data_IF_785799737307
#
_entry.id   IF_785799737307
#
_cell.length_a   1.000
_cell.length_b   1.000
_cell.length_c   1.000
_cell.angle_alpha   90.00
_cell.angle_beta   90.00
_cell.angle_gamma   90.00
#
_symmetry.space_group_name_H-M   'P 1'
#
loop_
_entity.id
_entity.type
_entity.pdbx_description
1 polymer ?
#
# COMPACT_ATOMS: atom_id res chain seq x y z
N UNK A 1 59.81 -19.66 -38.47
CA UNK A 1 58.62 -19.38 -37.73
C UNK A 1 57.66 -20.67 -37.67
N UNK A 2 58.27 -21.89 -36.73
CA UNK A 2 58.79 -22.30 -35.56
C UNK A 2 57.50 -20.97 -34.56
N UNK A 3 56.77 -22.11 -33.76
CA UNK A 3 56.82 -21.96 -32.46
C UNK A 3 55.97 -23.50 -32.28
N UNK A 4 56.14 -24.40 -31.63
CA UNK A 4 55.38 -25.49 -31.46
C UNK A 4 54.54 -24.98 -29.71
N UNK A 5 53.55 -25.44 -29.04
CA UNK A 5 53.11 -26.21 -27.65
C UNK A 5 52.78 -27.79 -27.83
N UNK A 6 53.12 -28.23 -27.06
CA UNK A 6 52.34 -29.38 -26.22
C UNK A 6 52.08 -29.42 -25.07
N UNK A 7 50.73 -29.17 -24.38
CA UNK A 7 50.60 -29.35 -23.29
C UNK A 7 50.65 -30.82 -22.53
N UNK A 8 51.67 -30.69 -22.21
CA UNK A 8 52.04 -32.21 -21.21
C UNK A 8 53.08 -31.97 -19.75
N UNK A 9 52.39 -30.53 -18.99
CA UNK A 9 53.54 -30.33 -17.63
C UNK A 9 52.74 -29.51 -16.57
N UNK A 10 51.48 -30.15 -16.87
CA UNK A 10 50.49 -28.81 -15.44
C UNK A 10 50.19 -30.41 -14.54
N UNK A 11 50.33 -31.37 -14.39
CA UNK A 11 49.48 -32.51 -13.69
C UNK A 11 50.74 -32.97 -12.57
N UNK A 12 52.12 -32.28 -12.76
CA UNK A 12 52.98 -32.44 -11.46
C UNK A 12 53.39 -31.70 -10.38
N UNK A 13 52.71 -30.53 -10.60
CA UNK A 13 52.26 -29.69 -9.23
C UNK A 13 51.30 -29.71 -8.56
N UNK A 14 50.84 -30.40 -8.58
CA UNK A 14 49.24 -31.05 -7.37
C UNK A 14 49.59 -31.90 -6.40
N UNK A 15 50.11 -32.91 -6.47
CA UNK A 15 51.03 -33.92 -5.86
C UNK A 15 52.03 -33.47 -4.57
N UNK A 16 52.49 -32.46 -4.22
CA UNK A 16 53.19 -32.17 -3.57
C UNK A 16 52.45 -31.29 -2.07
N UNK A 17 51.46 -30.92 -2.34
CA UNK A 17 50.61 -30.22 -1.25
C UNK A 17 49.78 -30.70 -0.17
N UNK A 18 49.30 -32.23 -0.85
CA UNK A 18 48.25 -32.93 0.71
C UNK A 18 49.05 -33.94 1.01
N UNK A 19 50.64 -34.02 1.44
CA UNK A 19 51.72 -34.91 2.00
C UNK A 19 51.84 -33.95 3.02
N UNK A 20 51.69 -32.47 3.46
CA UNK A 20 51.67 -31.93 4.50
C UNK A 20 50.78 -32.13 6.01
N UNK A 21 49.92 -32.14 5.36
CA UNK A 21 48.25 -31.66 6.72
C UNK A 21 48.18 -32.83 7.59
N UNK A 22 48.20 -34.09 7.11
CA UNK A 22 48.10 -35.40 7.54
C UNK A 22 48.68 -35.92 8.60
N UNK A 23 49.75 -34.74 8.75
CA UNK A 23 50.69 -36.04 10.18
C UNK A 23 50.58 -34.91 11.37
N UNK A 24 49.02 -33.90 11.27
CA UNK A 24 49.12 -33.51 12.49
C UNK A 24 47.96 -33.62 13.31
N UNK A 25 47.03 -34.79 12.75
CA UNK A 25 46.00 -35.40 13.76
C UNK A 25 46.73 -36.90 14.32
N UNK A 26 47.34 -36.50 15.41
CA UNK A 26 47.52 -37.83 16.17
C UNK A 26 45.93 -38.00 17.00
N UNK A 27 45.42 -39.29 16.61
CA UNK A 27 43.72 -39.28 17.87
C UNK A 27 44.52 -39.74 18.98
N UNK A 28 44.31 -38.29 19.97
CA UNK A 28 44.43 -38.49 21.63
C UNK A 28 43.28 -39.01 21.61
N UNK A 29 43.89 -40.58 22.55
CA UNK A 29 42.73 -40.97 23.02
C UNK A 29 41.80 -40.73 24.01
N UNK A 30 40.73 -39.99 24.24
CA UNK A 30 40.39 -39.55 24.84
C UNK A 30 40.33 -40.23 26.72
N UNK A 31 41.19 -39.78 27.44
CA UNK A 31 41.28 -40.42 29.00
C UNK A 31 39.90 -40.45 29.47
N UNK A 32 39.45 -41.22 29.36
CA UNK A 32 37.83 -41.21 30.08
C UNK A 32 38.13 -41.86 31.50
N UNK A 33 37.91 -41.05 32.64
CA UNK A 33 38.21 -41.23 33.96
C UNK A 33 37.10 -42.42 34.54
N UNK A 34 37.37 -43.01 35.02
CA UNK A 34 36.33 -43.86 35.14
C UNK A 34 35.44 -43.72 36.42
N UNK A 35 35.77 -42.61 37.04
CA UNK A 35 34.52 -41.83 37.73
C UNK A 35 33.52 -40.68 36.66
N UNK A 36 34.28 -40.58 35.66
CA UNK A 36 33.13 -39.99 34.88
C UNK A 36 32.56 -40.81 33.85
N UNK A 37 32.68 -42.06 33.73
CA UNK A 37 31.73 -42.96 33.49
C UNK A 37 30.69 -43.92 34.44
N UNK A 38 30.82 -43.49 35.88
CA UNK A 38 30.13 -43.78 36.77
C UNK A 38 29.42 -42.61 37.00
N UNK A 39 29.13 -41.08 36.78
CA UNK A 39 28.41 -39.81 36.59
C UNK A 39 27.78 -40.46 35.40
N UNK A 40 28.75 -39.94 34.29
CA UNK A 40 27.68 -40.67 32.66
C UNK A 40 27.01 -41.20 33.28
N UNK A 41 26.85 -42.36 33.84
CA UNK A 41 25.68 -43.61 34.19
C UNK A 41 25.03 -43.45 34.82
N UNK A 42 25.13 -42.60 35.73
CA UNK A 42 24.32 -42.01 36.78
C UNK A 42 23.25 -41.27 36.42
N UNK A 43 23.36 -40.56 35.20
CA UNK A 43 22.24 -39.63 34.37
C UNK A 43 21.27 -40.42 33.62
N UNK A 44 21.72 -41.40 33.05
CA UNK A 44 20.77 -42.09 32.31
C UNK A 44 19.00 -42.25 32.72
N UNK A 45 18.89 -42.03 33.94
CA UNK A 45 17.66 -42.08 34.20
C UNK A 45 16.88 -40.72 33.91
N UNK A 46 17.70 -39.73 34.42
CA UNK A 46 17.34 -38.02 33.97
C UNK A 46 17.56 -38.09 32.73
N UNK A 47 17.78 -38.50 31.82
CA UNK A 47 17.24 -38.74 30.49
C UNK A 47 16.15 -39.35 29.67
N UNK A 48 15.90 -40.27 30.40
CA UNK A 48 14.38 -40.60 30.11
C UNK A 48 13.71 -39.75 30.65
N UNK A 49 13.43 -39.03 32.04
CA UNK A 49 12.44 -38.47 32.37
C UNK A 49 12.51 -37.04 31.60
N UNK A 50 14.03 -36.46 30.67
CA UNK A 50 13.70 -35.66 29.60
C UNK A 50 12.77 -35.87 28.37
N UNK A 51 13.38 -37.13 27.95
CA UNK A 51 12.41 -37.27 26.70
C UNK A 51 11.16 -37.72 26.80
N UNK A 52 10.74 -38.37 28.16
CA UNK A 52 9.17 -38.29 28.78
C UNK A 52 8.62 -36.73 29.06
N UNK A 53 9.36 -35.96 29.33
CA UNK A 53 8.80 -34.72 29.51
C UNK A 53 8.77 -33.90 28.03
N UNK A 54 9.39 -34.30 27.17
CA UNK A 54 9.69 -33.90 25.86
C UNK A 54 8.24 -34.04 24.91
N UNK A 55 7.86 -36.13 25.01
CA UNK A 55 7.07 -35.98 24.45
C UNK A 55 5.45 -35.93 24.92
N UNK A 56 5.58 -35.48 26.35
CA UNK A 56 4.46 -34.79 26.73
C UNK A 56 3.67 -33.39 26.24
N UNK A 57 5.17 -32.85 25.98
CA UNK A 57 5.06 -31.25 25.57
C UNK A 57 4.43 -31.43 24.29
N UNK A 58 5.53 -32.02 23.65
CA UNK A 58 4.85 -32.70 21.96
C UNK A 58 3.44 -32.93 22.08
N UNK A 59 2.83 -34.39 22.88
CA UNK A 59 1.55 -34.42 22.18
C UNK A 59 0.43 -33.41 22.89
N UNK A 60 1.11 -32.65 23.89
CA UNK A 60 -0.45 -31.56 24.76
C UNK A 60 -0.32 -30.10 23.92
N UNK A 61 0.63 -30.16 22.98
CA UNK A 61 0.53 -29.18 21.51
C UNK A 61 -0.97 -29.14 20.84
N UNK A 62 -2.23 -28.81 20.47
CA UNK A 62 -3.08 -28.95 19.59
C UNK A 62 -2.76 -27.77 18.22
N UNK A 63 -1.94 -27.83 18.24
CA UNK A 63 -1.31 -26.74 17.16
C UNK A 63 0.13 -27.56 16.31
N UNK A 64 -0.18 -28.73 15.58
CA UNK A 64 0.58 -29.29 14.94
C UNK A 64 2.13 -28.69 14.55
N UNK A 65 3.16 -29.21 14.59
CA UNK A 65 4.39 -28.41 14.42
C UNK A 65 4.28 -28.48 12.22
N UNK A 66 3.58 -27.15 12.02
CA UNK A 66 4.07 -26.58 10.72
C UNK A 66 5.23 -25.62 11.18
N UNK A 67 6.26 -26.21 10.44
CA UNK A 67 7.68 -25.88 10.24
C UNK A 67 6.73 -25.22 8.65
N UNK A 68 5.84 -23.68 8.80
CA UNK A 68 6.03 -22.99 7.76
C UNK A 68 7.74 -22.51 7.83
N UNK A 69 8.66 -23.36 6.52
CA UNK A 69 9.48 -22.41 6.15
C UNK A 69 8.67 -21.12 6.11
N UNK A 70 8.71 -20.24 6.54
CA UNK A 70 8.48 -18.55 5.89
C UNK A 70 9.57 -18.15 5.55
N UNK A 71 10.08 -18.13 4.28
CA UNK A 71 11.33 -17.28 2.88
C UNK A 71 10.73 -16.22 3.71
N UNK A 72 11.81 -15.40 4.12
CA UNK A 72 11.51 -13.79 4.65
C UNK A 72 10.64 -13.00 3.62
N UNK A 73 10.19 -12.22 3.88
CA UNK A 73 8.76 -11.52 2.81
C UNK A 73 9.93 -10.66 1.86
N UNK A 74 11.51 -10.81 2.14
CA UNK A 74 12.39 -10.59 0.97
C UNK A 74 12.37 -11.34 -0.26
N UNK A 75 12.43 -12.67 -0.02
CA UNK A 75 12.52 -13.31 -0.53
C UNK A 75 11.43 -13.77 -1.17
N UNK A 76 10.20 -13.32 -1.00
CA UNK A 76 8.65 -13.81 -1.73
C UNK A 76 8.76 -12.65 -2.25
N UNK A 77 9.34 -11.05 -1.94
CA UNK A 77 9.19 -10.29 -2.83
C UNK A 77 10.07 -10.09 -3.86
N UNK A 78 11.57 -10.71 -4.02
CA UNK A 78 11.95 -10.73 -5.15
C UNK A 78 11.77 -12.08 -6.23
N UNK A 79 11.49 -13.19 -5.49
CA UNK A 79 10.86 -13.71 -6.25
C UNK A 79 9.44 -13.43 -7.40
N UNK A 80 8.67 -12.62 -6.69
CA UNK A 80 7.46 -11.89 -7.74
C UNK A 80 7.93 -10.56 -8.34
N UNK A 81 9.08 -10.17 -8.04
CA UNK A 81 9.93 -9.48 -8.67
C UNK A 81 10.17 -10.37 -9.95
N UNK A 82 11.02 -11.23 -9.90
CA UNK A 82 11.15 -12.11 -11.30
C UNK A 82 10.39 -12.56 -12.01
N UNK A 83 9.41 -13.00 -11.28
CA UNK A 83 8.24 -13.60 -12.12
C UNK A 83 7.31 -12.35 -13.35
N UNK A 84 7.05 -10.97 -12.45
CA UNK A 84 6.81 -10.06 -13.43
C UNK A 84 7.61 -9.09 -14.60
N UNK A 85 9.06 -9.43 -13.79
CA UNK A 85 9.87 -9.33 -15.03
C UNK A 85 9.82 -10.10 -15.75
N UNK A 86 9.69 -11.27 -15.76
CA UNK A 86 10.08 -12.54 -17.01
C UNK A 86 8.45 -12.11 -17.90
N UNK A 87 7.24 -12.13 -17.15
CA UNK A 87 6.17 -12.03 -17.68
C UNK A 87 6.16 -10.82 -18.54
N UNK A 88 6.46 -9.67 -18.09
CA UNK A 88 6.77 -8.26 -19.03
C UNK A 88 7.94 -9.05 -20.34
N UNK A 89 8.70 -9.09 -20.28
CA UNK A 89 9.83 -10.01 -21.18
C UNK A 89 9.16 -10.72 -22.47
N UNK A 90 8.17 -11.48 -21.61
CA UNK A 90 7.81 -12.34 -22.30
C UNK A 90 6.74 -11.52 -23.31
N UNK A 91 5.79 -11.08 -22.58
CA UNK A 91 4.82 -9.49 -23.85
C UNK A 91 5.62 -8.97 -24.16
N UNK A 92 6.39 -8.14 -24.40
CA UNK A 92 6.91 -7.71 -25.29
C UNK A 92 7.23 -8.59 -26.58
N UNK A 93 7.59 -9.78 -26.86
CA UNK A 93 8.55 -11.00 -27.25
C UNK A 93 7.57 -11.50 -28.06
N UNK A 94 6.00 -11.08 -28.14
CA UNK A 94 4.59 -11.70 -28.96
C UNK A 94 4.24 -10.72 -29.84
N UNK A 95 4.77 -9.86 -29.63
CA UNK A 95 4.08 -8.48 -31.37
C UNK A 95 5.22 -8.35 -32.40
N UNK A 96 4.73 -9.66 -33.01
CA UNK A 96 5.14 -9.73 -34.67
C UNK A 96 5.14 -11.31 -35.19
N UNK A 97 3.57 -11.27 -35.79
CA UNK A 97 3.65 -11.84 -36.91
C UNK A 97 2.58 -11.65 -37.49
N UNK A 98 2.10 -11.68 -39.39
CA UNK A 98 0.44 -11.52 -39.61
C UNK A 98 0.30 -12.25 -40.35
N UNK A 99 -0.86 -12.99 -40.63
CA UNK A 99 -1.40 -13.82 -42.19
C UNK A 99 -2.44 -14.83 -42.07
N UNK A 100 -3.41 -14.60 -42.23
CA UNK A 100 -3.98 -15.79 -43.16
C UNK A 100 -4.96 -17.23 -42.16
N UNK A 101 -5.96 -17.05 -42.59
CA UNK A 101 -6.45 -17.91 -43.41
C UNK A 101 -7.96 -19.32 -42.19
N UNK A 102 -9.04 -18.92 -43.06
CA UNK A 102 -9.64 -20.15 -42.49
C UNK A 102 -11.17 -19.52 -42.09
N UNK A 103 -11.93 -19.27 -43.12
CA UNK A 103 -13.45 -19.42 -42.59
C UNK A 103 -14.06 -20.67 -42.69
N UNK A 104 -15.03 -21.78 -41.49
CA UNK A 104 -16.24 -21.12 -42.10
C UNK A 104 -17.71 -21.10 -40.90
N UNK A 105 -18.75 -20.58 -41.67
CA UNK A 105 -19.91 -20.75 -41.41
C UNK A 105 -20.50 -20.60 -39.44
N UNK A 106 -21.21 -19.62 -39.61
CA UNK A 106 -22.44 -19.03 -39.22
C UNK A 106 -23.68 -20.01 -38.54
N UNK A 107 -24.21 -19.95 -37.38
CA UNK A 107 -25.97 -18.75 -37.77
C UNK A 107 -25.70 -17.71 -36.60
N UNK A 108 -25.81 -16.61 -37.40
CA UNK A 108 -27.23 -15.28 -36.69
C UNK A 108 -27.69 -15.59 -34.85
N UNK A 109 -27.35 -14.61 -34.82
CA UNK A 109 -28.09 -13.18 -34.16
C UNK A 109 -28.20 -12.53 -34.58
N UNK A 110 -28.95 -11.56 -34.96
CA UNK A 110 -29.49 -10.02 -35.40
C UNK A 110 -29.60 -9.50 -33.96
N UNK A 111 -28.61 -8.32 -33.68
CA UNK A 111 -29.29 -7.41 -33.32
C UNK A 111 -28.62 -6.21 -33.62
N UNK A 112 -29.30 -5.75 -34.45
CA UNK A 112 -29.33 -4.19 -34.84
C UNK A 112 -28.50 -3.38 -34.58
N UNK A 113 -27.92 -2.44 -35.46
CA UNK A 113 -27.62 -1.17 -35.18
C UNK A 113 -26.68 -0.39 -33.67
N UNK A 114 -24.89 -0.36 -34.13
CA UNK A 114 -24.07 0.73 -33.23
C UNK A 114 -24.42 1.55 -34.22
N UNK A 115 -25.40 2.64 -33.05
CA UNK A 115 -24.93 3.91 -33.22
C UNK A 115 -24.13 4.81 -32.61
N UNK A 116 -23.32 5.13 -33.63
CA UNK A 116 -21.97 6.05 -32.98
C UNK A 116 -22.40 6.87 -32.41
N UNK A 117 -21.73 7.64 -31.20
CA UNK A 117 -20.84 8.04 -29.86
C UNK A 117 -22.33 9.04 -29.77
N UNK A 118 -23.43 9.08 -28.52
CA UNK A 118 -24.10 10.01 -28.19
C UNK A 118 -23.26 10.95 -27.49
N UNK A 119 -22.73 12.80 -28.20
CA UNK A 119 -22.35 13.19 -27.85
C UNK A 119 -22.76 14.00 -26.57
N UNK A 120 -22.51 13.83 -25.13
CA UNK A 120 -22.69 14.04 -24.09
C UNK A 120 -22.86 15.43 -24.30
N UNK A 121 -23.89 16.00 -23.75
CA UNK A 121 -24.16 17.44 -23.36
C UNK A 121 -22.90 17.95 -22.83
N UNK A 122 -22.01 18.26 -23.45
CA UNK A 122 -20.86 18.66 -22.74
C UNK A 122 -21.38 20.21 -21.79
N UNK A 123 -21.43 20.48 -20.37
CA UNK A 123 -21.74 21.31 -19.68
C UNK A 123 -21.26 22.43 -20.89
N UNK A 124 -21.88 23.62 -21.22
CA UNK A 124 -21.07 24.49 -22.13
C UNK A 124 -21.53 25.43 -21.55
N UNK A 125 -20.17 25.75 -20.36
CA UNK A 125 -20.58 26.63 -19.14
C UNK A 125 -18.87 27.10 -19.21
N UNK A 126 -18.48 28.53 -18.95
CA UNK A 126 -17.12 29.10 -18.66
C UNK A 126 -17.29 29.10 -17.89
N UNK A 127 -15.44 28.74 -17.33
CA UNK A 127 -15.37 28.91 -16.01
C UNK A 127 -14.36 29.94 -15.97
N UNK A 128 -14.21 30.97 -15.25
CA UNK A 128 -13.18 31.99 -14.99
C UNK A 128 -12.16 31.65 -13.39
N UNK A 129 -11.06 31.59 -13.78
CA UNK A 129 -9.90 31.05 -13.25
C UNK A 129 -8.99 31.90 -12.94
N UNK A 130 -8.68 32.58 -11.28
CA UNK A 130 -7.56 33.43 -11.09
C UNK A 130 -5.92 32.69 -11.30
N UNK A 131 -5.41 33.16 -12.30
CA UNK A 131 -4.17 32.38 -12.42
C UNK A 131 -3.05 33.07 -11.15
N UNK A 132 -2.41 33.11 -10.37
CA UNK A 132 -1.68 33.74 -9.82
C UNK A 132 -0.34 33.34 -9.53
N UNK A 133 1.05 34.05 -9.32
CA UNK A 133 2.43 33.32 -9.31
C UNK A 133 3.11 32.85 -10.25
N UNK A 134 4.19 32.25 -9.88
CA UNK A 134 5.29 31.94 -10.93
C UNK A 134 5.01 31.56 -12.58
N UNK A 135 4.00 32.08 -13.09
CA UNK A 135 3.17 32.00 -14.63
C UNK A 135 3.52 33.48 -15.53
N UNK A 136 3.97 32.79 -16.67
CA UNK A 136 4.00 34.09 -17.47
C UNK A 136 2.80 35.00 -17.75
N UNK A 137 1.84 34.87 -17.77
CA UNK A 137 0.41 35.71 -17.90
C UNK A 137 -0.10 35.55 -16.36
N UNK A 138 0.14 35.83 -15.37
CA UNK A 138 -0.83 36.17 -13.97
C UNK A 138 -2.30 36.89 -14.70
N UNK A 139 -3.25 36.40 -14.16
CA UNK A 139 -4.18 37.14 -13.89
C UNK A 139 -5.50 36.27 -14.58
N UNK A 140 -6.95 36.39 -14.90
CA UNK A 140 -8.25 35.77 -14.88
C UNK A 140 -7.88 35.13 -16.15
N UNK A 141 -8.59 33.90 -16.62
CA UNK A 141 -8.18 33.14 -17.48
C UNK A 141 -9.60 32.61 -17.89
N UNK A 142 -10.57 32.86 -19.35
CA UNK A 142 -11.63 32.03 -19.37
C UNK A 142 -11.25 30.24 -20.13
N UNK A 143 -12.04 29.64 -19.54
CA UNK A 143 -11.77 28.05 -20.49
C UNK A 143 -13.17 27.30 -20.23
N UNK A 144 -13.45 26.19 -21.01
CA UNK A 144 -14.98 25.27 -20.91
C UNK A 144 -14.35 24.62 -18.99
N UNK A 145 -15.92 24.63 -18.53
CA UNK A 145 -16.01 24.26 -17.53
C UNK A 145 -15.64 22.71 -17.21
N UNK A 146 -15.28 22.33 -18.10
CA UNK A 146 -14.75 20.83 -18.04
C UNK A 146 -12.74 20.65 -18.07
N UNK A 147 -12.48 21.64 -18.35
CA UNK A 147 -11.16 22.39 -18.20
C UNK A 147 -10.63 22.34 -16.44
N UNK A 148 -8.98 21.65 -16.94
CA UNK A 148 -8.72 20.94 -16.00
C UNK A 148 -7.51 22.26 -15.55
N UNK A 149 -6.74 22.26 -13.82
CA UNK A 149 -5.29 22.99 -13.89
C UNK A 149 -4.62 23.24 -14.49
N UNK A 150 -4.03 22.13 -15.39
CA UNK A 150 -3.16 22.15 -16.43
C UNK A 150 -3.49 23.06 -17.13
N UNK A 151 -4.90 23.00 -17.86
CA UNK A 151 -5.43 23.70 -18.82
C UNK A 151 -5.48 25.22 -18.58
N UNK A 152 -5.44 25.84 -17.34
CA UNK A 152 -5.12 26.96 -17.09
C UNK A 152 -3.98 27.52 -17.07
N UNK A 153 -2.90 26.66 -16.57
CA UNK A 153 -1.75 26.51 -16.50
C UNK A 153 -1.28 27.39 -18.19
N UNK A 154 -1.38 25.93 -18.99
CA UNK A 154 -1.42 26.26 -20.45
C UNK A 154 -1.91 27.88 -21.00
N UNK A 155 -3.07 28.19 -20.58
CA UNK A 155 -3.65 29.48 -20.69
C UNK A 155 -3.02 30.69 -20.47
N UNK A 156 -2.25 30.32 -18.96
CA UNK A 156 -1.47 31.68 -18.62
C UNK A 156 0.02 31.69 -19.27
N UNK A 157 -0.07 30.94 -20.38
CA UNK A 157 1.05 30.62 -21.07
C UNK A 157 2.09 29.98 -20.35
N UNK A 158 1.90 28.75 -19.54
CA UNK A 158 2.58 27.97 -18.92
C UNK A 158 3.07 28.26 -17.03
N UNK A 159 3.82 27.53 -17.01
CA UNK A 159 4.48 27.89 -15.45
C UNK A 159 6.12 28.49 -16.13
N UNK A 160 6.57 29.19 -15.40
CA UNK A 160 8.07 29.67 -15.65
C UNK A 160 8.96 28.26 -15.28
N UNK A 161 10.22 28.44 -16.00
CA UNK A 161 11.09 26.76 -16.10
C UNK A 161 11.81 27.24 -14.17
N UNK A 162 11.63 25.79 -13.49
CA UNK A 162 12.32 25.80 -12.12
C UNK A 162 11.09 26.10 -11.15
N UNK A 163 9.85 25.95 -11.81
CA UNK A 163 8.73 26.19 -11.23
C UNK A 163 8.23 25.37 -10.77
N UNK A 164 8.22 24.59 -9.09
CA UNK A 164 8.17 23.75 -9.04
C UNK A 164 6.31 23.71 -8.92
N UNK A 165 5.34 22.11 -9.92
CA UNK A 165 4.37 22.33 -9.46
C UNK A 165 3.93 21.47 -9.08
N UNK A 166 4.67 20.27 -8.34
CA UNK A 166 4.00 18.79 -7.73
C UNK A 166 3.50 19.21 -6.54
N UNK A 167 2.98 20.26 -5.89
CA UNK A 167 2.24 20.62 -4.94
C UNK A 167 0.68 20.63 -5.59
N UNK A 168 0.51 21.15 -6.84
CA UNK A 168 -0.80 21.42 -7.48
C UNK A 168 -1.15 19.95 -8.28
N UNK A 169 -2.53 19.49 -8.07
CA UNK A 169 -3.17 18.61 -8.80
C UNK A 169 -3.30 19.36 -10.06
N UNK A 170 -2.65 19.03 -11.40
CA UNK A 170 -2.58 19.25 -12.53
C UNK A 170 -4.11 18.88 -13.36
N UNK A 171 -4.58 17.45 -13.06
CA UNK A 171 -5.64 16.73 -12.94
C UNK A 171 -6.97 17.49 -12.28
N UNK A 172 -7.18 18.23 -11.48
CA UNK A 172 -7.77 18.58 -10.91
C UNK A 172 -8.76 19.01 -12.45
N UNK A 173 -10.38 18.99 -11.50
CA UNK A 173 -11.11 19.88 -12.49
C UNK A 173 -11.45 21.72 -12.10
N UNK A 174 -11.09 22.51 -12.80
CA UNK A 174 -11.21 23.65 -12.20
C UNK A 174 -12.72 24.21 -11.92
N UNK A 175 -13.02 25.04 -10.67
CA UNK A 175 -14.32 25.11 -10.32
C UNK A 175 -14.33 26.73 -11.04
N UNK A 176 -15.49 27.63 -11.44
CA UNK A 176 -15.68 29.13 -11.58
C UNK A 176 -15.63 29.66 -10.19
N UNK A 177 -14.48 31.19 -10.30
CA UNK A 177 -14.28 31.59 -9.53
C UNK A 177 -13.36 31.22 -8.26
N UNK A 178 -12.38 30.32 -9.14
CA UNK A 178 -11.06 29.41 -8.17
C UNK A 178 -10.39 30.40 -8.71
N UNK A 179 -9.18 30.36 -7.55
CA UNK A 179 -7.60 31.19 -7.81
C UNK A 179 -6.89 30.04 -7.59
N UNK A 180 -6.21 29.68 -8.76
CA UNK A 180 -4.63 29.31 -8.83
C UNK A 180 -3.41 29.73 -8.58
N UNK A 181 -3.24 29.29 -7.15
CA UNK A 181 -1.87 29.60 -7.03
C UNK A 181 -0.20 28.77 -7.46
N UNK A 182 0.15 29.26 -8.37
CA UNK A 182 1.62 28.21 -8.72
C UNK A 182 3.19 29.37 -8.42
N UNK A 183 3.60 28.26 -8.12
CA UNK A 183 4.92 28.19 -7.55
C UNK A 183 5.08 28.55 -6.39
N UNK A 184 4.15 29.02 -5.41
CA UNK A 184 4.32 29.56 -4.41
C UNK A 184 4.45 28.54 -3.41
N UNK A 185 5.21 28.38 -2.37
CA UNK A 185 5.01 27.26 -1.54
C UNK A 185 3.33 27.57 -0.62
N UNK A 186 2.87 26.08 -0.65
CA UNK A 186 1.75 26.27 -0.36
C UNK A 186 2.10 25.37 0.98
N UNK A 187 2.12 26.29 2.18
CA UNK A 187 1.79 26.44 3.31
C UNK A 187 0.48 26.12 3.48
N UNK A 188 0.34 24.47 3.57
CA UNK A 188 -0.90 24.10 3.89
C UNK A 188 -1.44 24.56 5.17
N UNK A 189 -2.68 25.70 5.28
CA UNK A 189 -3.73 25.36 5.62
C UNK A 189 -3.45 26.35 7.22
N UNK A 190 -3.69 27.58 7.04
CA UNK A 190 -4.62 28.48 7.60
C UNK A 190 -5.78 29.56 6.76
N UNK A 191 -6.99 29.26 7.26
CA UNK A 191 -7.79 30.13 6.55
C UNK A 191 -7.75 31.78 7.30
N UNK A 192 -7.82 32.53 5.93
CA UNK A 192 -8.34 33.79 6.71
C UNK A 192 -9.21 34.06 5.99
N UNK A 193 -10.61 34.40 6.21
CA UNK A 193 -11.93 34.87 6.38
C UNK A 193 -11.53 36.45 6.56
N UNK A 194 -12.66 36.97 5.84
CA UNK A 194 -13.19 38.26 6.15
C UNK A 194 -12.80 39.31 5.51
N UNK A 195 -13.62 40.35 4.48
CA UNK A 195 -14.63 40.80 4.72
C UNK A 195 -15.53 41.43 3.20
N UNK A 196 -16.58 41.41 2.98
CA UNK A 196 -18.10 41.29 3.23
C UNK A 196 -18.78 41.41 1.86
N UNK A 197 -19.88 40.73 2.01
CA UNK A 197 -20.95 40.29 2.87
C UNK A 197 -22.34 39.71 1.71
N UNK A 198 -22.96 38.98 2.65
CA UNK A 198 -24.62 38.89 3.03
C UNK A 198 -25.11 39.07 1.41
N UNK A 199 -25.92 37.63 1.34
CA UNK A 199 -26.90 37.46 0.65
C UNK A 199 -27.12 35.66 1.07
N UNK A 200 -28.32 35.47 1.78
CA UNK A 200 -29.04 34.01 1.95
C UNK A 200 -29.94 33.72 0.72
N UNK A 201 -30.02 32.38 0.92
CA UNK A 201 -31.23 31.58 0.69
C UNK A 201 -30.68 30.19 0.17
N UNK A 202 -31.16 29.19 0.66
CA UNK A 202 -31.38 27.79 0.27
C UNK A 202 -30.76 26.92 -0.98
N UNK A 203 -30.18 26.30 -1.53
CA UNK A 203 -30.69 24.78 -1.64
C UNK A 203 -29.79 23.64 -1.26
N UNK A 204 -30.68 23.06 -0.70
CA UNK A 204 -30.12 21.72 -0.07
C UNK A 204 -29.72 20.86 -1.82
N UNK A 205 -28.84 20.00 -1.39
CA UNK A 205 -28.30 19.50 -2.70
C UNK A 205 -27.00 18.65 -2.64
N UNK A 206 -27.26 17.84 -1.87
CA UNK A 206 -26.10 16.55 -1.38
C UNK A 206 -26.32 15.61 -2.58
N UNK A 207 -24.78 15.41 -3.00
CA UNK A 207 -24.35 14.38 -3.66
C UNK A 207 -23.07 14.25 -3.74
N UNK A 208 -22.14 13.65 -2.42
CA UNK A 208 -22.01 12.33 -2.44
C UNK A 208 -20.86 12.24 -3.62
N UNK A 209 -19.81 12.39 -3.10
CA UNK A 209 -18.69 11.16 -3.41
C UNK A 209 -17.00 12.18 -2.37
N UNK A 210 -16.70 10.72 -2.11
CA UNK A 210 -15.64 9.64 -1.63
C UNK A 210 -14.14 10.70 -1.30
N UNK A 211 -13.70 10.01 0.37
CA UNK A 211 -12.66 9.33 0.50
C UNK A 211 -11.23 10.83 0.85
N UNK A 212 -10.54 10.83 1.82
CA UNK A 212 -9.25 11.00 1.86
C UNK A 212 -8.91 12.46 2.69
N UNK A 213 -8.34 12.34 4.07
CA UNK A 213 -7.84 12.86 4.35
C UNK A 213 -6.75 14.10 4.70
N UNK A 214 -7.24 15.06 6.49
CA UNK A 214 -6.47 15.87 6.40
C UNK A 214 -6.87 15.85 7.84
N UNK A 215 -5.98 15.51 8.87
CA UNK A 215 -6.01 15.99 10.59
C UNK A 215 -6.41 17.19 10.44
N UNK A 216 -6.37 17.44 11.93
CA UNK A 216 -6.50 18.73 12.71
C UNK A 216 -7.13 19.98 12.10
N UNK A 217 -8.41 19.72 12.37
CA UNK A 217 -9.69 21.16 12.09
C UNK A 217 -10.77 20.98 12.26
N UNK A 218 -11.01 20.50 13.59
CA UNK A 218 -12.84 20.38 14.35
C UNK A 218 -13.72 19.59 13.16
N UNK A 219 -13.18 18.71 12.39
CA UNK A 219 -13.95 17.86 11.52
C UNK A 219 -14.65 16.51 12.28
N UNK A 220 -15.88 16.28 12.32
CA UNK A 220 -16.23 15.19 13.27
C UNK A 220 -15.93 13.94 12.40
N UNK A 221 -15.55 13.16 13.14
CA UNK A 221 -15.05 11.31 12.70
C UNK A 221 -16.03 10.59 12.16
N UNK A 222 -15.69 9.76 11.20
CA UNK A 222 -16.78 9.50 10.84
C UNK A 222 -16.34 7.66 11.49
N UNK A 223 -17.64 7.51 11.69
CA UNK A 223 -17.24 5.99 12.64
C UNK A 223 -17.29 4.80 11.30
N UNK A 224 -17.84 5.05 10.28
CA UNK A 224 -17.90 4.21 9.37
C UNK A 224 -17.03 3.70 8.79
N UNK A 225 -15.89 4.99 8.29
CA UNK A 225 -14.84 5.02 7.50
C UNK A 225 -13.48 5.27 8.55
N UNK A 226 -13.53 5.87 9.73
CA UNK A 226 -12.46 5.67 10.33
C UNK A 226 -11.61 4.62 10.61
N UNK A 227 -10.56 4.69 10.66
CA UNK A 227 -8.87 3.84 11.09
C UNK A 227 -9.58 4.13 12.33
N UNK A 228 -8.65 2.95 13.10
CA UNK A 228 -8.33 2.54 14.65
C UNK A 228 -7.90 3.96 15.29
N UNK A 229 -6.25 4.49 14.47
CA UNK A 229 -6.07 5.22 15.01
C UNK A 229 -6.62 6.98 14.51
N UNK A 230 -7.47 6.64 14.10
CA UNK A 230 -8.58 8.14 14.22
C UNK A 230 -9.68 8.07 14.90
N UNK A 231 -10.00 6.60 15.30
CA UNK A 231 -10.92 6.67 16.59
C UNK A 231 -10.06 6.51 18.13
N UNK A 232 -9.12 6.08 17.83
CA UNK A 232 -7.81 6.40 19.14
C UNK A 232 -8.01 8.33 19.60
N UNK A 233 -8.00 9.08 18.52
CA UNK A 233 -8.12 10.18 18.66
C UNK A 233 -9.37 11.14 19.64
N UNK A 234 -10.13 9.96 19.76
CA UNK A 234 -11.73 10.38 20.42
C UNK A 234 -11.80 10.52 22.24
N UNK A 235 -11.74 11.36 22.62
CA UNK A 235 -11.62 11.69 24.08
C UNK A 235 -12.55 10.10 25.20
N UNK A 236 -11.73 9.43 25.32
CA UNK A 236 -12.04 8.29 26.67
C UNK A 236 -12.22 6.88 25.55
N UNK A 237 -11.46 6.83 23.95
CA UNK A 237 -11.67 5.94 23.37
C UNK A 237 -9.80 5.45 23.10
N UNK A 238 -9.45 4.91 23.32
CA UNK A 238 -8.46 3.89 23.34
C UNK A 238 -8.20 2.86 22.70
N UNK A 239 -7.19 1.80 22.31
CA UNK A 239 -6.95 0.73 21.70
C UNK A 239 -7.74 0.15 21.13
N UNK A 240 -8.06 -0.50 22.81
CA UNK A 240 -9.23 -1.71 22.76
C UNK A 240 -10.24 -1.56 22.28
N UNK A 241 -10.99 0.17 22.29
CA UNK A 241 -12.35 0.24 22.78
C UNK A 241 -12.26 0.86 20.97
N UNK A 242 -11.35 1.21 20.27
CA UNK A 242 -11.42 1.15 18.69
C UNK A 242 -11.00 -0.11 18.04
N UNK A 243 -10.30 -0.92 18.65
CA UNK A 243 -10.18 -2.37 18.21
C UNK A 243 -12.09 -2.95 18.10
N UNK A 244 -12.62 -3.06 19.18
CA UNK A 244 -14.23 -3.29 19.27
C UNK A 244 -14.99 -2.33 18.28
N UNK A 245 -14.66 -1.13 17.78
CA UNK A 245 -15.59 -0.53 17.07
C UNK A 245 -15.89 -1.26 15.88
N UNK A 246 -14.20 -1.27 15.49
CA UNK A 246 -14.08 -2.12 14.10
C UNK A 246 -14.50 -3.66 14.02
N UNK A 247 -14.31 -4.02 14.96
CA UNK A 247 -14.72 -5.46 14.93
C UNK A 247 -16.58 -5.52 14.87
N UNK A 248 -16.94 -4.66 15.76
CA UNK A 248 -18.38 -3.97 15.65
C UNK A 248 -18.95 -4.24 14.41
N UNK A 249 -18.64 -3.33 13.61
CA UNK A 249 -18.59 -2.72 12.07
C UNK A 249 -18.53 -4.48 11.16
N UNK A 250 -17.61 -5.35 11.58
CA UNK A 250 -17.34 -6.56 10.71
C UNK A 250 -18.26 -7.26 11.31
N UNK A 251 -18.69 -7.56 12.26
CA UNK A 251 -19.57 -8.69 13.08
C UNK A 251 -21.24 -7.99 12.54
N UNK A 252 -21.52 -6.86 12.69
CA UNK A 252 -23.28 -6.49 13.09
C UNK A 252 -23.17 -5.60 11.30
N UNK A 253 -22.08 -5.24 10.67
CA UNK A 253 -22.60 -4.40 9.83
C UNK A 253 -22.02 -2.68 9.89
N UNK A 254 -22.41 -1.92 9.02
CA UNK A 254 -22.32 -0.74 9.32
C UNK A 254 -23.21 -0.14 10.38
N UNK A 255 -23.01 0.88 10.86
CA UNK A 255 -23.31 1.95 12.03
C UNK A 255 -24.31 2.72 11.04
N UNK A 256 -26.12 2.13 11.43
CA UNK A 256 -27.29 3.39 10.66
C UNK A 256 -27.52 4.29 11.70
N UNK A 257 -26.90 4.56 12.91
CA UNK A 257 -27.65 5.57 13.63
C UNK A 257 -25.93 5.74 14.85
N UNK A 258 -25.99 6.80 15.24
CA UNK A 258 -24.65 6.86 16.28
C UNK A 258 -24.83 6.20 17.19
N UNK A 259 -26.65 6.68 17.77
CA UNK A 259 -26.72 5.41 19.26
C UNK A 259 -26.63 3.88 19.00
N UNK A 260 -26.11 3.11 18.11
CA UNK A 260 -25.65 1.91 18.05
C UNK A 260 -24.38 1.95 17.98
N UNK A 261 -23.52 2.66 18.58
CA UNK A 261 -22.44 2.89 19.20
C UNK A 261 -22.41 2.44 20.76
N UNK A 262 -23.49 2.27 21.56
CA UNK A 262 -23.70 2.21 22.84
C UNK A 262 -23.53 0.80 23.19
N UNK A 263 -24.42 0.08 22.05
CA UNK A 263 -24.11 -1.54 21.69
C UNK A 263 -22.66 -1.85 21.85
N UNK A 264 -21.88 -1.21 21.44
CA UNK A 264 -20.33 -1.92 21.74
C UNK A 264 -19.71 -2.02 23.15
N UNK A 265 -19.74 -2.61 23.50
CA UNK A 265 -18.88 -3.20 24.79
C UNK A 265 -17.86 -2.35 24.89
N UNK A 266 -18.35 -1.82 26.06
CA UNK A 266 -17.28 -0.66 26.64
C UNK A 266 -17.60 1.07 26.60
N UNK A 267 -18.46 1.45 25.80
CA UNK A 267 -18.86 2.90 26.04
C UNK A 267 -20.61 2.70 26.77
N UNK A 268 -20.77 3.21 27.89
CA UNK A 268 -21.39 3.88 28.67
C UNK A 268 -21.95 5.03 27.97
N UNK A 269 -23.62 5.40 28.93
CA UNK A 269 -23.48 6.59 28.34
C UNK A 269 -22.85 7.98 28.36
N UNK A 270 -22.27 8.00 29.67
CA UNK A 270 -20.97 9.11 29.56
C UNK A 270 -19.92 9.31 28.27
N UNK A 271 -19.76 7.93 28.14
CA UNK A 271 -18.33 7.82 26.64
C UNK A 271 -19.27 8.59 25.60
N UNK A 272 -20.43 7.84 25.26
CA UNK A 272 -21.44 8.14 23.74
C UNK A 272 -21.42 9.68 24.33
N UNK A 273 -22.01 10.72 25.37
CA UNK A 273 -22.43 11.77 25.53
C UNK A 273 -21.05 12.47 24.82
N UNK A 274 -19.78 12.20 25.16
CA UNK A 274 -18.57 12.88 24.89
C UNK A 274 -18.12 13.04 23.51
N UNK A 275 -18.80 11.30 22.88
CA UNK A 275 -18.45 11.22 21.72
C UNK A 275 -19.18 11.61 20.41
N UNK A 276 -20.47 11.71 20.32
CA UNK A 276 -21.54 11.75 19.95
C UNK A 276 -21.86 13.08 18.90
N UNK A 277 -20.79 14.38 19.58
CA UNK A 277 -20.81 15.53 19.37
C UNK A 277 -19.66 15.58 18.35
N UNK A 278 -18.67 14.57 18.62
CA UNK A 278 -17.36 14.57 17.54
C UNK A 278 -17.33 13.56 16.45
N UNK A 279 -18.27 12.89 16.13
CA UNK A 279 -18.71 11.57 15.60
C UNK A 279 -19.52 11.86 14.30
N UNK A 280 -19.33 11.24 13.15
CA UNK A 280 -20.66 11.43 12.14
C UNK A 280 -20.68 10.07 11.74
N UNK A 281 -21.63 9.56 10.85
CA UNK A 281 -22.02 8.18 10.51
C UNK A 281 -20.88 8.13 9.25
#
# INVERSE_FOLDING_TARGET
>A
MELPFPVANFLKLAEGAAATYFRSMAPEKPSYTRSQFRQASSQAPRAHQLLQAAETRLRSDPRGLRLRWAPSPRIVSAALIAVVIVAVMAGWAQGKTPSSGGSPAIPSFSSTTRTAPGRAPGVTGEVLVDVVGKVKKPGVVRLEASARVQDAIKAAGGALPGTDLSGLNLARRLSDGEQLRVGIEESSGVGAEAAAGAGAAGSSGQSADEGGVAGAGGGKISINEASKQQLEQLPGVGESLAQRIVDYRQTQGRFQNLEDLRNVSGIGEKKYAALSGMIRL
#
